data_IF_670099700372
#
_entry.id   IF_670099700372
#
_cell.length_a   1.000
_cell.length_b   1.000
_cell.length_c   1.000
_cell.angle_alpha   90.00
_cell.angle_beta   90.00
_cell.angle_gamma   90.00
#
_symmetry.space_group_name_H-M   'P 1'
#
loop_
_entity.id
_entity.type
_entity.pdbx_description
1 polymer ?
#
# COMPACT_ATOMS: atom_id res chain seq x y z
N UNK A 1 1.94 -32.80 17.04
CA UNK A 1 2.62 -33.48 16.56
C UNK A 1 4.68 -33.15 15.60
N UNK A 2 5.31 -33.66 16.62
CA UNK A 2 6.76 -33.83 16.36
C UNK A 2 7.34 -34.49 15.30
N UNK A 3 8.31 -33.42 14.19
CA UNK A 3 9.02 -34.12 13.02
C UNK A 3 10.07 -33.37 12.96
N UNK A 4 10.81 -33.53 13.98
CA UNK A 4 12.40 -34.30 13.36
C UNK A 4 13.17 -32.97 13.04
N UNK A 5 14.18 -33.00 13.84
CA UNK A 5 15.49 -32.21 13.34
C UNK A 5 16.44 -33.22 12.18
N UNK A 6 16.48 -32.39 10.76
CA UNK A 6 17.55 -32.65 10.15
C UNK A 6 19.04 -31.79 10.05
N UNK A 7 20.08 -32.11 10.36
CA UNK A 7 21.30 -31.43 10.16
C UNK A 7 21.64 -30.61 9.25
N UNK A 8 22.14 -29.25 9.67
CA UNK A 8 22.95 -28.20 9.01
C UNK A 8 24.52 -28.46 8.86
N UNK A 9 24.52 -28.59 7.32
CA UNK A 9 25.62 -28.21 6.70
C UNK A 9 25.57 -26.78 6.18
N UNK A 10 27.12 -26.14 5.45
CA UNK A 10 26.61 -24.54 5.31
C UNK A 10 26.32 -24.63 3.83
N UNK A 11 25.53 -23.57 3.54
CA UNK A 11 25.19 -23.41 2.41
C UNK A 11 25.66 -22.52 1.97
N UNK A 12 27.35 -21.98 1.80
CA UNK A 12 27.87 -21.18 1.49
C UNK A 12 27.56 -20.64 -0.12
N UNK A 13 26.58 -18.95 0.12
CA UNK A 13 26.44 -18.22 -1.10
C UNK A 13 27.77 -17.76 -1.77
N UNK A 14 27.79 -18.45 -3.35
CA UNK A 14 28.56 -17.33 -4.57
C UNK A 14 28.34 -18.04 -5.82
N UNK A 15 26.80 -18.60 -6.05
CA UNK A 15 26.37 -19.42 -7.34
C UNK A 15 25.66 -18.42 -7.95
N UNK A 16 26.63 -17.42 -8.33
CA UNK A 16 26.60 -16.18 -9.85
C UNK A 16 27.43 -16.72 -10.95
N UNK A 17 26.62 -17.27 -12.11
CA UNK A 17 27.25 -16.83 -13.21
C UNK A 17 27.81 -18.23 -13.68
N UNK A 18 28.26 -19.72 -13.14
CA UNK A 18 28.48 -21.14 -13.06
C UNK A 18 27.48 -22.28 -13.23
N UNK A 19 26.54 -22.13 -13.73
CA UNK A 19 25.77 -23.73 -13.40
C UNK A 19 26.28 -24.68 -15.05
N UNK A 20 27.07 -23.82 -16.19
CA UNK A 20 27.42 -24.15 -17.37
C UNK A 20 28.86 -24.83 -17.49
N UNK A 21 29.95 -24.77 -16.01
CA UNK A 21 31.25 -24.95 -16.01
C UNK A 21 31.54 -25.62 -14.71
N UNK A 22 30.81 -26.00 -14.00
CA UNK A 22 30.90 -26.94 -12.41
C UNK A 22 30.93 -28.45 -12.78
N UNK A 23 30.72 -28.85 -13.73
CA UNK A 23 30.16 -30.59 -14.29
C UNK A 23 31.16 -31.57 -14.27
N UNK A 24 33.16 -31.31 -14.26
CA UNK A 24 33.83 -31.81 -14.55
C UNK A 24 34.56 -31.80 -13.60
N UNK A 25 34.25 -32.52 -12.43
CA UNK A 25 35.68 -32.68 -11.83
C UNK A 25 35.25 -34.11 -10.86
N UNK A 26 35.80 -34.99 -11.91
CA UNK A 26 36.24 -36.58 -11.86
C UNK A 26 37.63 -36.30 -12.21
N UNK A 27 38.64 -37.47 -11.37
CA UNK A 27 40.33 -36.82 -10.86
C UNK A 27 40.92 -37.73 -12.55
N UNK A 28 39.92 -38.36 -13.54
CA UNK A 28 40.36 -38.78 -14.68
C UNK A 28 40.56 -37.87 -15.65
N UNK A 29 40.12 -36.84 -15.70
CA UNK A 29 40.23 -35.69 -16.67
C UNK A 29 42.09 -34.92 -16.72
N UNK A 30 43.07 -35.42 -16.07
CA UNK A 30 44.10 -34.79 -16.25
C UNK A 30 45.06 -35.29 -18.16
N UNK A 31 43.83 -34.90 -18.67
CA UNK A 31 44.01 -34.47 -20.30
C UNK A 31 43.46 -33.02 -20.71
N UNK A 32 44.28 -32.02 -20.79
CA UNK A 32 43.92 -30.74 -21.40
C UNK A 32 42.65 -30.54 -22.22
N UNK A 33 41.70 -30.37 -21.37
CA UNK A 33 40.38 -29.17 -22.44
C UNK A 33 41.26 -27.52 -21.86
N UNK A 34 41.81 -27.52 -22.90
CA UNK A 34 41.67 -26.11 -23.07
C UNK A 34 39.95 -25.58 -23.26
N UNK A 35 40.04 -24.79 -22.68
CA UNK A 35 38.96 -23.83 -22.27
C UNK A 35 38.35 -23.18 -23.86
N UNK A 36 38.87 -23.62 -24.85
CA UNK A 36 38.83 -23.17 -26.39
C UNK A 36 37.44 -21.91 -26.03
N UNK A 37 38.66 -20.73 -26.85
CA UNK A 37 37.50 -19.32 -26.89
C UNK A 37 37.11 -19.99 -28.13
N UNK A 38 35.58 -20.02 -28.34
CA UNK A 38 34.74 -20.84 -29.01
C UNK A 38 34.23 -19.46 -29.64
N UNK A 39 34.69 -19.43 -31.01
CA UNK A 39 34.20 -18.70 -32.00
C UNK A 39 34.78 -17.19 -31.72
N UNK A 40 35.50 -16.39 -30.80
CA UNK A 40 36.42 -15.17 -31.01
C UNK A 40 37.14 -14.72 -31.89
N UNK A 41 37.82 -15.61 -32.35
CA UNK A 41 38.57 -15.35 -33.94
C UNK A 41 37.69 -15.35 -34.81
N UNK A 42 36.67 -16.03 -34.89
CA UNK A 42 35.32 -15.94 -35.95
C UNK A 42 34.41 -14.21 -36.03
N UNK A 43 35.22 -13.37 -37.24
CA UNK A 43 34.61 -12.14 -37.08
C UNK A 43 32.76 -12.59 -37.46
N UNK A 44 32.51 -12.91 -38.04
CA UNK A 44 31.28 -13.09 -38.93
C UNK A 44 30.10 -13.35 -37.39
N UNK A 45 30.62 -14.51 -36.36
CA UNK A 45 30.06 -14.78 -35.42
C UNK A 45 29.69 -13.80 -34.66
N UNK A 46 31.00 -12.93 -34.02
CA UNK A 46 30.81 -11.59 -33.22
C UNK A 46 30.24 -10.83 -33.54
N UNK A 47 30.10 -10.33 -34.89
CA UNK A 47 29.24 -9.14 -35.36
C UNK A 47 27.99 -9.74 -35.51
N UNK A 48 27.30 -10.99 -35.52
CA UNK A 48 26.14 -11.36 -35.16
C UNK A 48 25.31 -11.33 -33.30
N UNK A 49 26.40 -11.43 -32.86
CA UNK A 49 25.74 -11.41 -31.46
C UNK A 49 26.41 -10.25 -30.77
N UNK A 50 27.11 -9.04 -31.55
CA UNK A 50 26.99 -7.71 -31.36
C UNK A 50 25.55 -6.83 -31.67
N UNK A 51 24.93 -7.64 -33.21
CA UNK A 51 23.91 -6.61 -33.59
C UNK A 51 22.47 -7.36 -32.96
N UNK A 52 22.81 -9.15 -32.26
CA UNK A 52 21.93 -9.59 -31.19
C UNK A 52 21.89 -8.86 -29.99
N UNK A 53 22.52 -7.99 -29.66
CA UNK A 53 22.71 -7.23 -27.95
C UNK A 53 22.13 -5.95 -28.12
N UNK A 54 22.75 -5.59 -29.30
CA UNK A 54 21.97 -4.40 -29.74
C UNK A 54 20.61 -4.38 -30.02
N UNK A 55 19.84 -5.40 -30.69
CA UNK A 55 18.23 -5.73 -30.39
C UNK A 55 18.00 -5.87 -29.09
N UNK A 56 18.24 -6.37 -28.21
CA UNK A 56 17.92 -6.70 -27.29
C UNK A 56 18.17 -5.42 -26.42
N UNK A 57 19.06 -4.65 -26.16
CA UNK A 57 19.07 -3.37 -25.95
C UNK A 57 17.78 -2.62 -26.24
N UNK A 58 17.77 -2.69 -27.60
CA UNK A 58 16.51 -1.45 -27.99
C UNK A 58 15.16 -2.07 -28.03
N UNK A 59 15.04 -3.15 -27.63
CA UNK A 59 13.62 -4.10 -27.28
C UNK A 59 13.71 -3.72 -25.96
N UNK A 60 14.84 -3.41 -24.82
CA UNK A 60 14.68 -3.00 -23.48
C UNK A 60 14.19 -1.91 -23.11
N UNK A 61 14.96 -0.62 -24.20
CA UNK A 61 14.73 0.93 -23.91
C UNK A 61 13.04 0.94 -24.32
N UNK A 62 12.36 0.11 -25.12
CA UNK A 62 11.24 0.43 -26.08
C UNK A 62 10.18 0.28 -24.79
N UNK A 63 10.49 -0.99 -23.91
CA UNK A 63 10.06 -1.20 -23.04
C UNK A 63 10.03 -1.11 -21.90
N UNK A 64 10.76 -0.45 -21.31
CA UNK A 64 10.85 0.32 -20.53
C UNK A 64 10.62 2.13 -20.69
N UNK A 65 10.29 2.19 -21.84
CA UNK A 65 9.17 3.90 -22.31
C UNK A 65 7.67 3.26 -21.98
N UNK A 66 7.33 2.29 -22.62
CA UNK A 66 6.13 1.31 -22.87
C UNK A 66 5.80 1.48 -21.43
N UNK A 67 6.37 0.86 -20.32
CA UNK A 67 6.20 0.81 -18.91
C UNK A 67 6.13 2.32 -18.01
N UNK A 68 6.98 3.24 -18.52
CA UNK A 68 6.68 4.16 -17.68
C UNK A 68 5.91 4.82 -18.22
N UNK A 69 5.02 4.97 -19.71
CA UNK A 69 3.71 5.85 -20.25
C UNK A 69 2.75 5.02 -19.64
N UNK A 70 3.13 3.77 -19.13
CA UNK A 70 1.57 2.90 -18.56
C UNK A 70 1.47 2.94 -17.19
N UNK A 71 2.77 3.42 -16.35
CA UNK A 71 2.46 3.41 -15.10
C UNK A 71 2.41 4.90 -14.81
N UNK A 72 3.08 5.88 -15.06
CA UNK A 72 2.10 7.46 -15.29
C UNK A 72 1.07 7.68 -15.44
N UNK A 73 0.42 7.06 -16.27
CA UNK A 73 -0.79 7.23 -17.03
C UNK A 73 -2.17 6.70 -15.63
N UNK A 74 -1.25 4.97 -15.20
CA UNK A 74 -2.00 4.41 -14.17
C UNK A 74 -2.24 5.44 -12.94
N UNK A 75 -1.34 5.97 -12.30
CA UNK A 75 -0.43 6.70 -11.48
C UNK A 75 -1.67 8.06 -11.23
N UNK A 76 -2.14 8.29 -12.58
CA UNK A 76 -2.79 9.79 -12.44
C UNK A 76 -4.31 9.70 -12.20
N UNK A 77 -4.57 8.60 -13.18
CA UNK A 77 -5.85 7.89 -13.01
C UNK A 77 -6.25 7.65 -11.43
N UNK A 78 -5.42 7.20 -10.97
CA UNK A 78 -5.71 6.91 -9.18
C UNK A 78 -5.81 7.83 -8.07
N UNK A 79 -4.52 9.35 -8.45
CA UNK A 79 -4.47 9.98 -7.74
C UNK A 79 -5.95 11.17 -8.32
N UNK A 80 -6.11 11.03 -9.23
CA UNK A 80 -7.36 11.98 -9.90
C UNK A 80 -8.77 11.01 -8.76
N UNK A 81 -8.61 10.07 -8.72
CA UNK A 81 -9.90 9.43 -7.74
C UNK A 81 -9.73 9.27 -6.55
N UNK A 82 -8.08 9.59 -5.48
CA UNK A 82 -8.32 9.30 -4.63
C UNK A 82 -8.71 11.03 -4.36
N UNK A 83 -8.23 12.76 -5.05
CA UNK A 83 -8.52 13.36 -4.84
C UNK A 83 -10.39 13.58 -4.57
N UNK A 84 -11.02 13.07 -6.00
CA UNK A 84 -12.25 13.23 -6.04
C UNK A 84 -12.93 12.67 -4.67
N UNK A 85 -12.56 11.32 -4.14
CA UNK A 85 -12.89 10.34 -2.85
C UNK A 85 -12.76 11.51 -1.82
N UNK A 86 -11.48 11.69 -1.70
CA UNK A 86 -11.18 12.95 -0.67
C UNK A 86 -12.34 13.96 -0.66
N UNK A 87 -12.61 14.92 -1.40
CA UNK A 87 -13.21 15.95 -1.92
C UNK A 87 -14.55 15.52 -1.27
N UNK A 88 -15.04 14.44 -1.85
CA UNK A 88 -16.14 14.30 -1.05
C UNK A 88 -16.57 13.92 0.16
N UNK A 89 -15.52 13.06 0.75
CA UNK A 89 -15.38 12.87 1.69
C UNK A 89 -15.44 14.37 3.12
N UNK A 90 -14.65 15.41 2.46
CA UNK A 90 -14.23 16.34 3.21
C UNK A 90 -15.69 17.12 3.07
N UNK A 91 -16.40 17.35 1.57
CA UNK A 91 -17.80 17.85 2.09
C UNK A 91 -19.02 17.33 2.91
N UNK A 92 -18.67 15.68 2.84
CA UNK A 92 -20.17 14.98 3.89
C UNK A 92 -19.68 15.10 5.46
N UNK A 93 -18.56 15.36 5.54
CA UNK A 93 -17.59 16.04 6.94
C UNK A 93 -18.43 17.14 7.40
N UNK A 94 -18.24 18.49 6.21
CA UNK A 94 -18.72 19.45 6.09
C UNK A 94 -20.63 19.53 7.08
N UNK A 95 -21.07 19.02 6.04
CA UNK A 95 -22.36 18.71 5.80
C UNK A 95 -23.01 18.21 7.72
N UNK A 96 -22.18 16.80 7.80
CA UNK A 96 -22.28 16.14 9.12
C UNK A 96 -21.88 17.30 9.83
N UNK A 97 -21.18 18.49 10.37
CA UNK A 97 -20.64 19.46 10.90
C UNK A 97 -21.50 20.15 11.66
N UNK A 98 -22.10 20.91 10.35
CA UNK A 98 -22.82 21.82 10.56
C UNK A 98 -24.68 21.21 10.82
N UNK A 99 -25.12 19.80 10.63
CA UNK A 99 -25.73 19.19 11.52
C UNK A 99 -25.61 19.17 12.55
N UNK A 100 -24.60 18.73 12.99
CA UNK A 100 -24.64 18.89 14.69
C UNK A 100 -24.53 19.72 15.08
N UNK A 101 -23.21 21.21 14.60
CA UNK A 101 -23.61 22.28 15.37
C UNK A 101 -25.59 23.17 15.32
N UNK A 102 -26.13 22.47 14.39
CA UNK A 102 -27.23 23.02 14.55
C UNK A 102 -28.09 22.12 15.59
N UNK A 103 -27.79 20.64 16.07
CA UNK A 103 -28.39 20.39 16.91
C UNK A 103 -27.95 20.47 18.43
N UNK A 104 -26.67 20.84 18.32
CA UNK A 104 -26.18 21.27 19.93
C UNK A 104 -26.73 22.67 20.07
N UNK A 105 -26.93 23.70 19.13
CA UNK A 105 -26.99 24.89 19.48
C UNK A 105 -29.10 24.67 19.96
N UNK A 106 -29.66 24.10 19.57
CA UNK A 106 -30.64 23.74 19.79
C UNK A 106 -31.30 22.80 20.90
N UNK A 107 -29.90 21.95 21.36
CA UNK A 107 -29.97 21.22 22.96
C UNK A 107 -29.93 22.42 23.70
N UNK A 108 -28.65 23.21 23.48
CA UNK A 108 -28.46 24.24 24.59
C UNK A 108 -29.68 25.32 24.89
N UNK A 109 -29.97 25.55 23.93
CA UNK A 109 -31.53 26.66 23.54
C UNK A 109 -32.58 25.85 24.91
N UNK A 110 -33.04 24.30 24.42
CA UNK A 110 -33.97 23.67 25.44
C UNK A 110 -33.46 23.11 26.70
N UNK A 111 -32.20 23.41 27.13
CA UNK A 111 -31.71 22.86 28.23
C UNK A 111 -31.77 24.09 29.00
N UNK A 112 -31.69 25.81 28.68
CA UNK A 112 -31.62 26.90 29.45
C UNK A 112 -33.28 27.31 29.56
N UNK A 113 -33.85 27.17 28.64
CA UNK A 113 -35.45 26.65 29.05
C UNK A 113 -35.82 26.15 29.65
N UNK A 114 -35.55 24.86 29.89
CA UNK A 114 -36.07 23.60 30.31
C UNK A 114 -35.47 24.10 31.94
N UNK A 115 -34.49 24.53 32.21
CA UNK A 115 -33.86 25.01 33.89
C UNK A 115 -34.87 26.02 34.55
N UNK A 116 -35.30 27.47 33.51
CA UNK A 116 -36.16 28.46 33.64
C UNK A 116 -37.37 27.69 34.27
N UNK A 117 -38.01 27.03 33.58
CA UNK A 117 -39.08 26.37 33.84
C UNK A 117 -39.21 25.14 34.78
N UNK A 118 -38.03 24.83 34.82
CA UNK A 118 -38.30 23.68 36.02
C UNK A 118 -37.73 25.16 38.23
N UNK A 119 -37.20 25.97 37.55
CA UNK A 119 -37.28 26.86 38.38
C UNK A 119 -38.41 27.09 38.93
N UNK A 120 -39.46 27.88 37.79
CA UNK A 120 -40.73 28.43 38.30
C UNK A 120 -41.97 27.46 38.41
N UNK A 121 -41.79 26.08 37.84
CA UNK A 121 -42.30 24.61 38.80
C UNK A 121 -42.46 24.98 39.89
N UNK A 122 -40.83 24.69 40.59
CA UNK A 122 -40.56 24.18 41.74
C UNK A 122 -40.90 25.42 42.58
N UNK A 123 -41.30 26.68 42.39
CA UNK A 123 -41.61 28.01 43.52
C UNK A 123 -43.43 27.34 42.91
N UNK A 124 -44.34 27.05 42.21
CA UNK A 124 -45.56 26.70 41.91
C UNK A 124 -45.54 25.48 42.98
N UNK A 125 -45.15 24.35 42.80
CA UNK A 125 -44.95 23.12 43.92
C UNK A 125 -45.06 23.86 45.21
N UNK A 126 -44.02 24.36 45.45
CA UNK A 126 -43.87 24.86 46.76
C UNK A 126 -45.13 25.43 47.02
N UNK A 127 -45.28 26.51 46.75
CA UNK A 127 -46.75 27.26 46.89
C UNK A 127 -48.13 26.68 47.59
N UNK A 128 -48.21 25.18 46.37
CA UNK A 128 -49.01 24.31 46.19
C UNK A 128 -49.14 23.48 47.37
N UNK A 129 -47.77 23.13 47.96
CA UNK A 129 -47.73 22.47 49.51
C UNK A 129 -47.96 23.23 50.40
N UNK A 130 -47.93 24.72 50.55
CA UNK A 130 -48.59 25.20 51.81
C UNK A 130 -49.50 25.60 51.91
N UNK A 131 -50.47 25.20 50.53
CA UNK A 131 -52.36 25.24 50.73
C UNK A 131 -52.68 23.79 50.59
N UNK A 132 -51.69 23.09 50.87
CA UNK A 132 -52.41 21.92 51.01
C UNK A 132 -52.15 20.53 50.34
N UNK A 133 -51.86 21.09 49.03
CA UNK A 133 -51.93 19.78 48.08
C UNK A 133 -50.84 19.13 48.04
N UNK A 134 -50.93 18.00 48.14
CA UNK A 134 -49.86 16.45 49.11
C UNK A 134 -48.89 16.14 47.60
N UNK A 135 -48.95 16.53 46.55
CA UNK A 135 -49.00 15.60 45.23
C UNK A 135 -49.49 15.09 44.84
N UNK A 136 -49.41 13.93 43.49
CA UNK A 136 -50.03 13.13 42.73
C UNK A 136 -48.69 11.92 43.20
#
# INVERSE_FOLDING_TARGET
MRIADNLIGPCECCLCITQFMCALKDPILNTSFAMTDCGKDDPDLKEEMEKQFVDLLTEELKLQETVGEEHMHHMNITLGEAKRLASQYQREAEKCNAATETCEEARERAQALLTKEKKITSMWEHRARQLGWEGE
#
